data_IF_492907439305
#
_entry.id   IF_492907439305
#
_cell.length_a   1.000
_cell.length_b   1.000
_cell.length_c   1.000
_cell.angle_alpha   90.00
_cell.angle_beta   90.00
_cell.angle_gamma   90.00
#
_symmetry.space_group_name_H-M   'P 1'
#
loop_
_entity.id
_entity.type
_entity.pdbx_description
1 polymer ?
#
# COMPACT_ATOMS: atom_id res chain seq x y z
N UNK A 1 -0.96 11.95 -6.49
CA UNK A 1 0.00 11.52 -7.28
C UNK A 1 1.02 10.81 -5.91
N UNK A 2 1.31 12.20 -5.61
CA UNK A 2 2.28 11.63 -4.28
C UNK A 2 2.43 10.47 -3.66
N UNK A 3 1.18 10.10 -3.07
CA UNK A 3 1.24 8.46 -2.44
C UNK A 3 0.93 7.59 -3.23
N UNK A 4 0.89 7.56 -4.22
CA UNK A 4 1.35 6.86 -5.39
C UNK A 4 2.61 6.35 -5.62
N UNK A 5 3.26 7.74 -5.59
CA UNK A 5 4.44 7.41 -6.26
C UNK A 5 5.60 6.65 -4.95
N UNK A 6 4.81 6.74 -3.68
CA UNK A 6 5.99 6.54 -2.37
C UNK A 6 5.52 4.78 -2.57
N UNK A 7 3.66 4.51 -3.00
CA UNK A 7 3.89 3.23 -2.59
C UNK A 7 4.53 2.29 -3.68
N UNK A 8 4.77 2.88 -5.07
CA UNK A 8 5.65 2.26 -6.21
C UNK A 8 7.39 2.20 -5.41
N UNK A 9 7.60 3.58 -4.94
CA UNK A 9 9.04 3.43 -4.60
C UNK A 9 9.23 2.16 -3.00
N UNK A 10 8.31 1.73 -2.29
CA UNK A 10 8.19 1.52 -1.37
C UNK A 10 8.11 -0.53 -1.77
N UNK A 11 7.13 -0.96 -2.72
CA UNK A 11 7.46 -1.92 -3.40
C UNK A 11 8.34 -2.32 -4.26
N UNK A 12 9.23 -1.13 -4.57
CA UNK A 12 10.21 -1.69 -5.71
C UNK A 12 11.54 -1.64 -5.11
N UNK A 13 11.81 -1.21 -3.97
CA UNK A 13 12.61 -1.29 -2.86
C UNK A 13 12.94 -1.94 -1.56
N UNK A 14 12.10 -1.51 -0.83
CA UNK A 14 11.87 -2.02 0.60
C UNK A 14 10.87 -3.29 0.47
N UNK A 15 9.94 -3.43 0.11
CA UNK A 15 8.79 -4.97 -0.02
C UNK A 15 9.61 -5.83 -1.22
N UNK A 16 10.38 -5.72 -2.12
CA UNK A 16 11.13 -6.70 -3.02
C UNK A 16 12.43 -7.22 -2.25
N UNK A 17 12.68 -6.18 -1.63
CA UNK A 17 14.18 -6.76 -0.67
C UNK A 17 13.31 -7.75 0.76
N UNK A 18 12.97 -7.02 1.15
CA UNK A 18 11.91 -7.77 2.22
C UNK A 18 11.29 -9.52 1.97
N UNK A 19 10.81 -9.50 0.80
CA UNK A 19 10.39 -10.85 -0.05
C UNK A 19 11.41 -12.06 0.23
N UNK A 20 12.64 -11.79 0.05
CA UNK A 20 13.71 -12.52 -0.52
C UNK A 20 14.62 -12.59 0.87
N UNK A 21 14.53 -11.82 1.89
CA UNK A 21 15.35 -11.71 2.81
C UNK A 21 15.36 -11.10 3.96
N UNK A 22 16.24 -11.04 5.53
CA UNK A 22 15.91 -10.21 5.80
C UNK A 22 16.44 -8.56 6.10
N UNK A 23 15.49 -7.52 6.55
CA UNK A 23 16.54 -6.52 6.28
C UNK A 23 16.92 -6.13 7.45
N UNK A 24 18.21 -5.46 6.74
CA UNK A 24 19.53 -5.26 8.18
C UNK A 24 19.64 -3.94 7.97
N UNK A 25 19.85 -3.30 9.19
CA UNK A 25 20.95 -1.86 9.35
C UNK A 25 22.03 -1.27 8.48
N UNK A 26 22.48 -2.55 8.34
CA UNK A 26 24.18 -2.50 7.33
C UNK A 26 23.61 -2.64 5.95
N UNK A 27 22.67 -2.64 5.09
CA UNK A 27 22.00 -2.58 3.80
C UNK A 27 22.01 -1.48 2.66
N UNK A 28 23.21 -1.31 1.91
CA UNK A 28 22.91 -0.05 1.36
C UNK A 28 22.28 0.47 0.33
N UNK A 29 20.93 -0.43 0.03
CA UNK A 29 19.75 -0.61 -0.76
C UNK A 29 19.12 0.55 -0.07
N UNK A 30 18.46 1.20 -1.48
CA UNK A 30 17.71 2.78 -1.18
C UNK A 30 16.72 1.94 0.02
N UNK A 31 16.63 3.30 1.40
CA UNK A 31 15.61 2.89 2.25
C UNK A 31 15.67 2.34 3.04
N UNK A 32 16.39 0.82 3.42
CA UNK A 32 16.60 0.35 3.33
C UNK A 32 17.23 0.28 5.22
N UNK A 33 18.01 0.88 5.58
CA UNK A 33 18.56 1.18 7.04
C UNK A 33 17.43 1.62 7.19
N UNK A 34 16.64 3.18 6.71
CA UNK A 34 15.76 3.79 7.31
C UNK A 34 14.70 3.41 7.72
N UNK A 35 14.18 2.15 6.98
CA UNK A 35 13.41 1.28 7.09
C UNK A 35 13.23 0.19 8.41
N UNK A 36 14.67 0.03 8.68
CA UNK A 36 14.60 -0.98 10.16
C UNK A 36 15.26 -0.50 11.25
N UNK A 37 15.65 1.14 10.56
CA UNK A 37 15.55 2.21 12.28
C UNK A 37 14.04 2.26 12.49
N UNK A 38 13.06 2.87 11.64
CA UNK A 38 11.98 2.80 11.75
C UNK A 38 11.02 2.02 12.33
N UNK A 39 11.01 0.09 11.77
CA UNK A 39 10.63 -1.10 12.23
C UNK A 39 11.17 -1.22 13.46
N UNK A 40 12.31 -0.97 14.11
CA UNK A 40 12.68 -1.40 15.43
C UNK A 40 11.90 -0.12 16.62
N UNK A 41 11.56 1.07 16.03
CA UNK A 41 11.27 1.81 17.20
C UNK A 41 9.56 2.00 17.17
N UNK A 42 8.84 1.37 15.85
CA UNK A 42 7.60 1.87 15.44
C UNK A 42 6.80 0.64 15.10
N UNK A 43 7.31 -0.13 14.53
CA UNK A 43 6.79 -1.48 13.80
C UNK A 43 7.97 -2.86 13.90
N UNK A 44 7.96 -3.25 14.78
CA UNK A 44 8.27 -4.34 15.49
C UNK A 44 8.31 -5.60 15.08
N UNK A 45 7.08 -5.91 14.74
CA UNK A 45 6.81 -7.14 13.75
C UNK A 45 6.61 -6.85 12.62
N UNK A 46 7.35 -6.14 11.95
CA UNK A 46 7.57 -5.72 10.45
C UNK A 46 9.16 -6.52 10.43
N UNK A 47 10.04 -6.14 11.21
CA UNK A 47 11.34 -6.85 11.42
C UNK A 47 11.85 -8.92 11.73
N UNK A 48 10.49 -9.03 12.98
CA UNK A 48 10.30 -10.57 13.06
C UNK A 48 9.73 -11.29 11.95
N UNK A 49 8.90 -10.96 10.62
CA UNK A 49 8.88 -11.34 9.74
C UNK A 49 8.72 -12.88 9.66
N UNK A 50 6.79 -12.71 10.34
CA UNK A 50 5.71 -13.59 10.18
C UNK A 50 5.64 -14.06 8.77
N UNK A 51 5.52 -15.35 8.53
CA UNK A 51 5.23 -15.67 7.09
C UNK A 51 3.92 -15.09 6.30
N UNK A 52 2.82 -14.56 7.24
CA UNK A 52 1.60 -14.04 6.86
C UNK A 52 2.26 -12.40 6.08
N UNK A 53 2.92 -12.25 6.80
CA UNK A 53 3.30 -10.75 6.50
C UNK A 53 4.68 -10.58 5.29
N UNK A 54 5.46 -11.75 5.16
CA UNK A 54 6.47 -12.01 4.17
C UNK A 54 5.18 -12.12 2.90
N UNK A 55 4.01 -12.85 3.07
CA UNK A 55 3.12 -13.23 1.43
C UNK A 55 2.68 -12.19 1.30
N UNK A 56 2.04 -11.21 2.42
CA UNK A 56 1.40 -10.27 2.19
C UNK A 56 1.81 -9.19 1.45
N UNK A 57 3.20 -9.19 1.66
CA UNK A 57 4.69 -8.08 1.33
C UNK A 57 4.94 -8.08 0.12
N UNK A 58 4.74 -9.75 -0.14
CA UNK A 58 4.99 -9.67 -2.14
C UNK A 58 4.07 -9.99 -2.56
N UNK A 59 2.56 -10.17 -2.18
CA UNK A 59 1.75 -10.05 -2.91
C UNK A 59 1.20 -8.51 -3.01
N UNK A 60 1.78 -7.41 -2.05
CA UNK A 60 1.84 -6.20 -2.55
C UNK A 60 2.55 -5.84 -3.54
N UNK A 61 4.80 -5.79 -3.12
CA UNK A 61 5.55 -5.62 -4.68
C UNK A 61 5.30 -6.30 -5.29
N UNK A 62 5.00 -7.74 -5.82
CA UNK A 62 4.72 -8.38 -7.30
C UNK A 62 2.52 -7.62 -8.11
N UNK A 63 2.35 -8.17 -7.09
CA UNK A 63 0.94 -7.94 -7.32
C UNK A 63 0.46 -6.57 -7.88
N UNK A 64 0.20 -5.59 -6.40
CA UNK A 64 -0.39 -4.39 -6.03
C UNK A 64 0.47 -3.15 -7.16
N UNK A 65 1.56 -3.66 -7.42
CA UNK A 65 2.76 -2.61 -8.23
C UNK A 65 2.06 -1.90 -9.05
N UNK A 66 1.29 -3.02 -10.22
CA UNK A 66 1.25 -2.67 -11.58
C UNK A 66 0.16 -2.42 -10.96
N UNK A 67 -1.37 -1.93 -10.30
CA UNK A 67 -2.15 -1.40 -10.33
C UNK A 67 -1.93 0.24 -9.57
N UNK A 68 -0.79 0.13 -9.17
CA UNK A 68 -0.43 1.43 -8.92
C UNK A 68 0.31 2.49 -10.03
N UNK A 69 0.55 1.78 -10.98
CA UNK A 69 1.44 2.28 -11.92
C UNK A 69 0.24 2.49 -13.24
N UNK A 70 -0.73 2.03 -12.93
CA UNK A 70 -2.28 2.29 -14.00
C UNK A 70 -3.24 2.91 -13.03
N UNK A 71 -3.25 3.55 -11.59
CA UNK A 71 -3.58 4.61 -11.05
C UNK A 71 -3.07 5.47 -11.38
N UNK A 72 -1.83 5.84 -11.54
CA UNK A 72 -0.97 6.67 -11.98
C UNK A 72 -1.25 7.08 -13.32
N UNK A 73 -1.42 6.50 -14.61
CA UNK A 73 -1.54 6.33 -15.30
C UNK A 73 -3.23 7.26 -15.90
N UNK A 74 -4.15 7.01 -14.96
CA UNK A 74 -5.80 6.70 -15.12
C UNK A 74 -5.68 8.19 -14.67
N UNK A 75 -4.95 8.61 -13.42
CA UNK A 75 -4.91 10.66 -13.26
C UNK A 75 -4.42 11.20 -14.27
N UNK A 76 -3.65 10.28 -15.10
CA UNK A 76 -2.37 11.35 -16.11
C UNK A 76 -4.11 11.49 -17.30
N UNK A 77 -3.95 10.41 -17.26
CA UNK A 77 -5.28 10.23 -18.74
C UNK A 77 -6.47 10.77 -18.50
N UNK A 78 -7.05 11.24 -17.11
CA UNK A 78 -8.00 10.87 -17.02
C UNK A 78 -9.30 10.28 -17.20
N UNK A 79 -8.57 8.64 -17.63
CA UNK A 79 -9.70 7.92 -17.78
C UNK A 79 -10.46 6.89 -16.90
N UNK A 80 -10.96 7.64 -16.27
CA UNK A 80 -11.40 6.73 -15.03
C UNK A 80 -12.92 6.22 -15.42
N UNK A 81 -13.51 6.17 -15.61
CA UNK A 81 -14.67 5.99 -16.90
C UNK A 81 -14.09 4.07 -16.84
N UNK A 82 -13.29 4.27 -17.95
CA UNK A 82 -12.80 3.30 -18.57
C UNK A 82 -12.48 2.09 -17.85
N UNK A 83 -11.83 2.12 -16.48
CA UNK A 83 -10.73 1.51 -15.58
C UNK A 83 -11.35 1.50 -14.31
N UNK A 84 -12.34 1.96 -14.11
CA UNK A 84 -13.51 1.84 -12.90
C UNK A 84 -13.73 -0.04 -12.13
N UNK A 85 -14.11 -0.66 -13.20
CA UNK A 85 -14.18 -2.06 -12.44
C UNK A 85 -12.58 -2.77 -11.72
N UNK A 86 -11.82 -2.86 -12.38
CA UNK A 86 -10.07 -3.29 -12.53
C UNK A 86 -9.87 -2.31 -11.05
N UNK A 87 -10.23 -1.01 -11.08
CA UNK A 87 -9.68 -0.34 -9.83
C UNK A 87 -10.80 -0.41 -9.03
N UNK A 88 -11.73 -0.74 -9.05
CA UNK A 88 -12.94 -1.09 -8.07
C UNK A 88 -12.88 -2.54 -7.12
N UNK A 89 -11.91 -3.10 -8.21
CA UNK A 89 -12.16 -4.48 -7.74
C UNK A 89 -10.59 -4.47 -7.17
N UNK A 90 -9.56 -3.81 -7.47
CA UNK A 90 -7.88 -3.65 -6.91
C UNK A 90 -8.22 -2.64 -5.29
N UNK A 91 -9.46 -2.23 -5.14
CA UNK A 91 -9.37 -1.22 -4.18
C UNK A 91 -10.02 -2.11 -2.84
N UNK A 92 -10.85 -2.68 -3.09
CA UNK A 92 -11.70 -3.75 -2.60
C UNK A 92 -11.23 -5.19 -1.84
N UNK A 93 -9.66 -5.60 -2.81
CA UNK A 93 -8.43 -6.32 -2.51
C UNK A 93 -7.42 -5.55 -1.82
N UNK A 94 -7.30 -4.49 -2.03
CA UNK A 94 -6.34 -3.32 -0.94
C UNK A 94 -7.21 -3.24 0.07
N UNK A 95 -8.57 -2.69 0.35
CA UNK A 95 -8.71 -2.83 1.77
C UNK A 95 -9.16 -4.05 2.33
N UNK A 96 -9.15 -5.17 1.60
CA UNK A 96 -9.62 -6.52 2.82
C UNK A 96 -7.99 -6.85 3.29
N UNK A 97 -6.62 -6.71 2.48
CA UNK A 97 -5.35 -6.31 2.60
C UNK A 97 -5.10 -5.75 4.22
N UNK A 98 -5.57 -4.16 4.06
CA UNK A 98 -4.69 -3.12 5.31
C UNK A 98 -5.75 -3.70 6.07
N UNK A 99 -7.38 -4.11 6.17
CA UNK A 99 -7.93 -4.72 7.17
C UNK A 99 -7.42 -6.40 8.18
N UNK A 100 -7.03 -6.96 7.34
CA UNK A 100 -6.01 -7.90 7.51
C UNK A 100 -5.21 -7.71 7.97
N UNK A 101 -3.75 -6.97 8.04
CA UNK A 101 -2.78 -6.27 8.39
C UNK A 101 -3.11 -6.12 9.73
N UNK A 102 -3.81 -4.62 9.52
CA UNK A 102 -4.31 -4.30 11.08
C UNK A 102 -4.73 -5.33 12.08
N UNK A 103 -5.56 -5.91 12.02
CA UNK A 103 -5.53 -7.18 12.98
C UNK A 103 -4.82 -7.66 13.20
N UNK A 104 -4.06 -8.64 12.32
CA UNK A 104 -2.70 -9.56 12.65
C UNK A 104 -1.74 -8.71 13.68
N UNK A 105 -1.63 -7.53 13.31
CA UNK A 105 -0.58 -6.64 13.82
C UNK A 105 -1.27 -6.58 15.33
N UNK A 106 -2.37 -5.95 15.63
CA UNK A 106 -2.86 -5.27 16.64
C UNK A 106 -3.42 -6.71 17.72
N UNK A 107 -3.92 -7.76 17.02
CA UNK A 107 -3.50 -9.41 17.86
C UNK A 107 -2.01 -9.84 17.63
N UNK A 108 -0.74 -9.64 17.67
CA UNK A 108 0.26 -10.31 17.80
C UNK A 108 0.86 -9.79 18.75
N UNK A 109 1.55 -11.01 19.68
CA UNK A 109 2.92 -10.68 20.41
C UNK A 109 3.34 -9.60 20.58
N UNK A 110 3.57 -8.53 19.38
CA UNK A 110 4.50 -7.33 19.04
C UNK A 110 3.61 -6.14 18.98
N UNK A 111 2.11 -5.64 19.25
CA UNK A 111 1.72 -4.65 18.84
C UNK A 111 2.61 -3.33 18.41
N UNK A 112 2.35 -2.24 17.66
CA UNK A 112 2.66 -1.09 17.51
C UNK A 112 3.31 -0.33 18.30
N UNK A 113 4.49 -0.20 19.62
CA UNK A 113 4.24 0.24 20.53
C UNK A 113 4.30 2.18 20.53
N UNK A 114 4.22 2.69 19.30
CA UNK A 114 3.58 4.30 18.72
C UNK A 114 2.84 3.59 17.60
N UNK A 115 1.44 3.81 18.28
CA UNK A 115 0.48 4.00 17.19
C UNK A 115 0.61 5.29 16.30
N UNK A 116 1.29 6.26 16.90
CA UNK A 116 0.98 7.98 16.17
C UNK A 116 1.80 7.47 15.08
N UNK A 117 3.01 7.12 15.09
CA UNK A 117 3.78 6.58 14.08
C UNK A 117 3.60 5.55 13.18
N UNK A 118 2.95 4.53 13.80
CA UNK A 118 2.58 3.50 13.40
C UNK A 118 1.71 4.32 12.12
N UNK A 119 0.30 4.79 12.21
CA UNK A 119 -0.78 5.17 11.10
C UNK A 119 -0.36 6.72 10.45
N UNK A 120 0.66 7.05 11.03
CA UNK A 120 1.45 7.74 10.22
C UNK A 120 1.92 7.24 9.29
N UNK A 121 2.67 5.92 8.95
CA UNK A 121 3.27 5.21 7.65
C UNK A 121 1.77 4.21 6.88
N UNK A 122 0.66 4.23 7.48
CA UNK A 122 -0.02 3.12 7.33
C UNK A 122 -1.53 3.73 6.97
N UNK A 123 -1.67 5.31 7.45
CA UNK A 123 -3.31 5.99 7.05
C UNK A 123 -3.09 6.28 4.93
N UNK A 124 -2.06 6.96 4.88
CA UNK A 124 -1.67 6.83 3.79
C UNK A 124 -2.57 6.11 2.26
N UNK A 125 -2.39 4.94 2.86
CA UNK A 125 -3.16 3.26 1.96
C UNK A 125 -4.36 3.47 2.39
N UNK A 126 -4.94 3.95 3.15
CA UNK A 126 -6.56 4.33 3.39
C UNK A 126 -7.05 5.74 2.97
N UNK A 127 -6.06 6.37 3.26
CA UNK A 127 -6.55 7.64 1.96
C UNK A 127 -6.16 7.59 0.64
N UNK A 128 -5.60 6.87 0.44
CA UNK A 128 -5.42 6.08 -1.28
C UNK A 128 -6.65 5.87 -1.33
N UNK A 129 -7.42 4.71 -0.76
CA UNK A 129 -8.56 4.07 -1.13
C UNK A 129 -9.54 4.90 -1.53
N UNK A 130 -9.92 5.80 -0.36
CA UNK A 130 -11.18 6.76 -0.22
C UNK A 130 -10.63 8.22 -1.41
N UNK A 131 -9.90 7.83 -1.90
CA UNK A 131 -9.52 9.01 -2.88
C UNK A 131 -9.83 8.29 -4.38
N UNK A 132 -9.23 7.12 -4.32
CA UNK A 132 -9.19 6.60 -6.06
C UNK A 132 -11.20 6.36 -6.25
N UNK A 133 -11.42 5.45 -4.72
CA UNK A 133 -12.77 5.47 -4.88
C UNK A 133 -13.96 6.89 -5.15
N UNK A 134 -13.67 7.55 -4.51
CA UNK A 134 -14.22 9.27 -4.91
C UNK A 134 -14.46 9.32 -6.31
N UNK A 135 -12.92 9.25 -6.81
CA UNK A 135 -12.46 9.54 -8.36
C UNK A 135 -13.12 8.68 -9.29
N UNK A 136 -13.67 7.44 -8.73
CA UNK A 136 -14.77 6.22 -9.80
C UNK A 136 -15.87 6.57 -9.88
N UNK A 137 -16.36 7.11 -8.79
CA UNK A 137 -18.00 7.66 -8.26
C UNK A 137 -18.11 8.71 -8.83
N UNK A 138 -17.16 9.85 -9.17
CA UNK A 138 -17.41 11.33 -9.56
C UNK A 138 -17.57 10.71 -10.93
N UNK A 139 -16.56 10.13 -11.70
CA UNK A 139 -16.56 9.86 -13.16
C UNK A 139 -17.66 9.05 -13.62
N UNK A 140 -18.37 7.98 -12.61
CA UNK A 140 -19.41 7.75 -13.50
C UNK A 140 -20.68 8.55 -13.10
N UNK A 141 -21.11 9.66 -12.36
CA UNK A 141 -21.68 10.83 -12.55
C UNK A 141 -21.96 11.54 -13.77
N UNK A 142 -21.01 11.61 -13.96
CA UNK A 142 -20.11 12.58 -14.84
C UNK A 142 -20.66 11.73 -16.47
N UNK A 143 -20.59 10.46 -16.89
CA UNK A 143 -20.78 9.65 -17.89
C UNK A 143 -22.17 10.02 -17.84
N UNK A 144 -22.91 9.49 -16.77
CA UNK A 144 -24.33 8.96 -16.82
C UNK A 144 -25.17 10.61 -17.14
N UNK A 145 -24.58 11.74 -16.48
CA UNK A 145 -24.74 13.50 -17.48
C UNK A 145 -24.72 13.28 -18.77
N UNK A 146 -24.16 12.66 -19.46
CA UNK A 146 -23.92 12.90 -20.86
C UNK A 146 -24.20 11.87 -21.62
N UNK A 147 -24.82 10.83 -21.38
CA UNK A 147 -25.86 10.03 -22.17
C UNK A 147 -27.27 10.26 -21.62
N UNK A 148 -27.91 11.26 -21.00
CA UNK A 148 -28.71 11.54 -21.09
C UNK A 148 -29.41 13.10 -21.85
#
# INVERSE_FOLDING_TARGET
MCSHAQFITMNLTVERVYCHEPLRRTDARFLIAETVAFCEAANPLFLSRPDWMVTATCVSAYGFCGFYVLIAVVVLTRTWASFRTPLTLFMGAKLNAILFYHVMEFTSTMPPPNIAAYFAVESPYLLSIGLVLYKILAAEVAQKQKGS
#
